data_IF_111467902304
#
_entry.id   IF_111467902304
#
_cell.length_a   1.000
_cell.length_b   1.000
_cell.length_c   1.000
_cell.angle_alpha   90.00
_cell.angle_beta   90.00
_cell.angle_gamma   90.00
#
_symmetry.space_group_name_H-M   'P 1'
#
loop_
_entity.id
_entity.type
_entity.pdbx_description
1 polymer ?
#
# COMPACT_ATOMS: atom_id res chain seq x y z
N UNK A 1 23.19 7.00 -11.91
CA UNK A 1 22.36 8.11 -11.59
C UNK A 1 21.60 8.46 -10.29
N UNK A 2 21.73 10.10 -9.81
CA UNK A 2 20.86 10.02 -8.48
C UNK A 2 19.30 9.07 -8.63
N UNK A 3 19.31 8.54 -7.85
CA UNK A 3 17.37 8.07 -7.86
C UNK A 3 16.68 9.76 -7.03
N UNK A 4 15.81 9.77 -7.54
CA UNK A 4 14.90 10.98 -6.09
C UNK A 4 14.09 9.84 -5.54
N UNK A 5 14.19 10.39 -4.31
CA UNK A 5 13.62 9.93 -3.60
C UNK A 5 12.74 10.60 -2.59
N UNK A 6 11.43 9.79 -2.51
CA UNK A 6 9.94 11.00 -1.89
C UNK A 6 9.87 10.44 -0.10
N UNK A 7 9.86 11.22 0.82
CA UNK A 7 9.13 10.66 2.22
C UNK A 7 7.91 11.59 2.32
N UNK A 8 7.07 10.59 3.23
CA UNK A 8 5.91 10.88 3.71
C UNK A 8 5.62 10.41 5.19
N UNK A 9 4.75 11.61 5.73
CA UNK A 9 4.92 11.22 7.27
C UNK A 9 3.26 11.84 7.34
N UNK A 10 2.23 11.01 8.36
CA UNK A 10 1.31 11.05 8.54
C UNK A 10 0.51 10.81 9.84
N UNK A 11 0.67 11.72 10.29
CA UNK A 11 -0.68 11.13 11.86
C UNK A 11 -1.68 10.93 11.44
N UNK A 12 -2.17 9.48 11.79
CA UNK A 12 -3.46 9.29 11.59
C UNK A 12 -4.34 9.80 12.13
N UNK A 13 -5.66 10.58 11.43
CA UNK A 13 -6.56 11.00 11.99
C UNK A 13 -7.65 10.20 13.04
N UNK A 14 -7.29 9.47 13.16
CA UNK A 14 -8.63 8.24 13.28
C UNK A 14 -7.82 7.37 14.63
N UNK A 15 -7.98 7.27 15.48
CA UNK A 15 -7.62 6.23 16.78
C UNK A 15 -7.86 5.01 16.27
N UNK A 16 -7.18 3.96 16.07
CA UNK A 16 -7.43 2.42 15.46
C UNK A 16 -7.66 1.19 16.88
N UNK A 17 -8.06 0.53 17.59
CA UNK A 17 -8.16 -0.05 18.08
C UNK A 17 -6.93 -1.23 18.16
N UNK A 18 -6.29 -1.46 16.87
CA UNK A 18 -5.94 -2.23 16.74
C UNK A 18 -4.76 -1.85 15.56
N UNK A 19 -3.44 -2.44 16.15
CA UNK A 19 -1.93 -1.90 15.60
C UNK A 19 -2.28 -2.41 14.00
N UNK A 20 -2.91 -3.43 13.66
CA UNK A 20 -2.61 -4.31 12.15
C UNK A 20 -4.11 -3.38 11.65
N UNK A 21 -4.57 -2.65 12.05
CA UNK A 21 -5.88 -1.88 10.96
C UNK A 21 -5.54 -0.33 10.75
N UNK A 22 -4.56 0.37 12.10
CA UNK A 22 -3.70 1.32 11.28
C UNK A 22 -3.03 1.26 10.34
N UNK A 23 -1.66 -0.11 10.25
CA UNK A 23 -1.39 -0.05 9.10
C UNK A 23 -2.04 -0.68 7.91
N UNK A 24 -3.28 -1.32 7.62
CA UNK A 24 -3.80 -1.60 6.80
C UNK A 24 -4.49 0.67 6.27
N UNK A 25 -4.45 1.08 7.19
CA UNK A 25 -4.58 2.25 6.74
C UNK A 25 -3.25 2.85 5.98
N UNK A 26 -2.23 2.77 7.29
CA UNK A 26 -0.90 3.29 6.15
C UNK A 26 -1.11 2.86 4.82
N UNK A 27 -0.88 1.33 5.01
CA UNK A 27 -0.16 0.97 3.25
C UNK A 27 -1.47 1.28 2.73
N UNK A 28 -2.88 1.91 2.66
CA UNK A 28 -3.50 2.03 1.58
C UNK A 28 -3.40 3.67 1.35
N UNK A 29 -3.06 4.31 2.11
CA UNK A 29 -2.27 5.81 1.75
C UNK A 29 -0.93 5.36 0.67
N UNK A 30 -0.24 4.93 1.42
CA UNK A 30 1.33 4.39 0.57
C UNK A 30 0.86 4.09 -1.15
N UNK A 31 -0.33 3.12 -1.15
CA UNK A 31 -0.66 2.42 -2.61
C UNK A 31 -0.81 4.10 -3.30
N UNK A 32 -1.63 4.65 -2.24
CA UNK A 32 -2.38 5.63 -3.21
C UNK A 32 -1.10 6.88 -3.56
N UNK A 33 0.01 6.82 -2.88
CA UNK A 33 0.91 7.79 -3.18
C UNK A 33 1.92 7.31 -4.00
N UNK A 34 1.79 5.73 -4.53
CA UNK A 34 2.98 5.29 -5.16
C UNK A 34 1.92 4.81 -6.42
N UNK A 35 0.77 5.58 -6.69
CA UNK A 35 -0.32 5.04 -7.96
C UNK A 35 0.01 6.66 -8.33
N UNK A 36 -0.20 7.49 -7.32
CA UNK A 36 0.02 8.78 -7.76
C UNK A 36 1.59 9.69 -8.41
N UNK A 37 2.47 8.79 -7.71
CA UNK A 37 3.83 8.90 -8.55
C UNK A 37 4.02 8.40 -9.64
N UNK A 38 3.45 7.22 -9.73
CA UNK A 38 4.05 6.57 -11.16
C UNK A 38 2.96 6.80 -12.12
N UNK A 39 1.40 7.51 -11.88
CA UNK A 39 1.13 8.60 -12.78
C UNK A 39 1.57 9.88 -13.60
N UNK A 40 2.29 10.18 -12.38
CA UNK A 40 2.79 11.76 -12.86
C UNK A 40 4.39 11.36 -13.10
N UNK A 41 5.07 10.32 -13.13
CA UNK A 41 5.90 9.89 -14.27
C UNK A 41 6.13 9.22 -15.27
N UNK A 42 4.44 8.77 -15.57
CA UNK A 42 4.22 8.43 -16.51
C UNK A 42 3.74 9.44 -17.75
N UNK A 43 3.58 10.63 -17.36
CA UNK A 43 3.67 12.10 -17.94
C UNK A 43 4.96 12.41 -18.68
N UNK A 44 5.69 12.27 -17.86
CA UNK A 44 6.80 12.88 -18.21
C UNK A 44 8.41 11.39 -19.04
N UNK A 45 8.02 10.07 -18.46
CA UNK A 45 8.92 9.42 -18.82
C UNK A 45 8.41 7.89 -18.53
N UNK A 46 8.04 7.08 -19.64
CA UNK A 46 7.71 5.71 -20.34
C UNK A 46 8.36 4.86 -18.75
N UNK A 47 7.37 4.38 -17.58
CA UNK A 47 7.88 3.84 -16.85
C UNK A 47 7.84 1.79 -16.97
N UNK A 48 8.71 1.52 -17.18
CA UNK A 48 8.33 0.24 -17.83
C UNK A 48 8.38 -0.94 -16.37
N UNK A 49 8.33 -0.06 -15.42
CA UNK A 49 8.13 -1.34 -14.15
C UNK A 49 6.76 -1.37 -13.54
N UNK A 50 6.62 -2.15 -12.50
CA UNK A 50 5.83 -2.02 -11.42
C UNK A 50 5.91 -2.00 -10.20
N UNK A 51 5.39 -0.79 -9.92
CA UNK A 51 5.92 -0.02 -8.35
C UNK A 51 5.90 -1.37 -7.22
N UNK A 52 7.01 -1.56 -6.57
CA UNK A 52 6.72 -2.32 -5.34
C UNK A 52 7.15 -1.60 -4.22
N UNK A 53 5.77 -1.41 -3.11
CA UNK A 53 5.54 -1.22 -2.32
C UNK A 53 6.21 -2.21 -0.81
N UNK A 54 7.15 -1.90 -0.27
CA UNK A 54 7.70 -2.42 0.78
C UNK A 54 6.89 -2.35 2.31
N UNK A 55 6.33 -3.27 2.70
CA UNK A 55 5.70 -3.21 4.00
C UNK A 55 6.33 -4.34 5.58
N UNK A 56 6.85 -3.16 6.49
CA UNK A 56 7.46 -4.53 7.68
C UNK A 56 6.72 -4.48 7.80
N UNK A 57 5.11 -4.38 8.20
CA UNK A 57 4.11 -5.38 8.57
C UNK A 57 3.93 -6.91 7.59
N UNK A 58 4.05 -7.89 8.32
CA UNK A 58 4.01 -9.32 7.89
C UNK A 58 2.72 -9.50 7.75
N UNK A 59 1.99 -8.75 8.41
CA UNK A 59 0.24 -9.13 8.88
C UNK A 59 -0.17 -8.40 7.51
N UNK A 60 0.37 -7.24 7.16
CA UNK A 60 -0.54 -6.09 6.29
C UNK A 60 -0.15 -7.36 4.86
N UNK A 61 1.08 -8.02 4.69
CA UNK A 61 1.33 -8.64 3.27
C UNK A 61 0.90 -9.30 3.00
N UNK A 62 0.29 -10.33 4.51
CA UNK A 62 -0.49 -11.62 4.76
C UNK A 62 -1.75 -11.37 3.90
N UNK A 63 -2.46 -9.93 4.44
CA UNK A 63 -3.37 -9.44 4.55
C UNK A 63 -3.72 -9.27 2.78
N UNK A 64 -2.94 -8.35 2.39
CA UNK A 64 -2.98 -7.70 0.97
C UNK A 64 -3.15 -9.23 -0.08
N UNK A 65 -2.68 -10.51 0.15
CA UNK A 65 -2.48 -11.62 -0.16
C UNK A 65 -3.63 -12.88 -0.28
N UNK A 66 -4.28 -12.81 0.97
CA UNK A 66 -5.24 -13.51 1.59
C UNK A 66 -6.24 -13.12 1.66
N UNK A 67 -7.46 -13.80 1.19
CA UNK A 67 -9.31 -13.58 1.28
C UNK A 67 -9.75 -13.63 2.44
N UNK A 68 -9.15 -14.54 3.42
CA UNK A 68 -9.75 -14.96 4.40
C UNK A 68 -10.73 -14.60 5.76
N UNK A 69 -9.85 -12.98 5.75
CA UNK A 69 -9.80 -12.15 7.00
C UNK A 69 -11.33 -10.76 6.80
N UNK A 70 -12.44 -11.73 7.42
CA UNK A 70 -13.62 -10.83 7.72
C UNK A 70 -13.19 -9.97 9.06
N UNK A 71 -12.65 -8.46 9.02
CA UNK A 71 -12.83 -7.63 9.86
C UNK A 71 -14.71 -7.15 10.11
N UNK A 72 -14.31 -6.44 11.23
CA UNK A 72 -15.49 -5.57 12.03
C UNK A 72 -16.11 -4.79 11.61
N UNK A 73 -15.17 -3.88 10.51
CA UNK A 73 -15.33 -2.54 10.27
C UNK A 73 -15.25 -2.60 9.14
N UNK A 74 -16.36 -2.10 8.36
CA UNK A 74 -16.53 -1.72 6.82
C UNK A 74 -15.70 -0.81 6.26
N UNK A 75 -15.25 0.38 7.17
CA UNK A 75 -14.25 1.18 6.48
C UNK A 75 -12.55 0.67 6.34
N UNK A 76 -12.27 -0.43 7.34
CA UNK A 76 -11.07 -1.17 7.08
C UNK A 76 -10.73 -2.00 6.07
N UNK A 77 -12.24 -2.90 5.70
CA UNK A 77 -12.57 -3.90 4.83
C UNK A 77 -12.64 -3.22 3.48
N UNK A 78 -12.96 -1.87 2.87
CA UNK A 78 -12.69 -1.18 1.40
C UNK A 78 -10.99 -0.92 1.77
N UNK A 79 -10.52 0.07 2.52
CA UNK A 79 -8.86 0.21 2.35
C UNK A 79 -7.74 -1.32 1.91
N UNK A 80 -8.78 -2.24 2.55
CA UNK A 80 -7.81 -4.00 2.33
C UNK A 80 -8.29 -4.15 0.71
N UNK A 81 -9.52 -4.69 0.42
CA UNK A 81 -9.85 -4.35 -0.86
C UNK A 81 -9.56 -3.54 -1.47
N UNK A 82 -9.53 -2.59 -1.90
CA UNK A 82 -8.54 -1.75 -2.70
C UNK A 82 -7.15 -2.11 -2.79
N UNK A 83 -6.22 -2.22 -2.02
CA UNK A 83 -4.90 -2.94 -1.66
C UNK A 83 -4.69 -3.96 -2.69
N UNK A 84 -5.68 -4.98 -2.78
CA UNK A 84 -5.84 -6.33 -3.04
C UNK A 84 -6.30 -6.13 -4.26
N UNK A 85 -6.91 -5.32 -4.84
CA UNK A 85 -7.56 -5.08 -6.50
C UNK A 85 -6.30 -4.69 -6.87
N UNK A 86 -5.48 -3.81 -6.64
CA UNK A 86 -4.57 -3.38 -7.12
C UNK A 86 -2.96 -4.10 -7.39
N UNK A 87 -3.15 -5.00 -6.38
CA UNK A 87 -2.09 -6.20 -6.76
C UNK A 87 -2.56 -7.13 -7.55
N UNK A 88 -3.92 -7.19 -7.74
CA UNK A 88 -4.15 -8.19 -8.51
C UNK A 88 -4.62 -7.72 -9.88
N UNK A 89 -4.54 -6.70 -10.04
CA UNK A 89 -4.60 -5.77 -11.37
C UNK A 89 -3.00 -5.68 -11.82
N UNK A 90 -2.17 -5.98 -11.34
CA UNK A 90 -0.61 -5.91 -11.21
C UNK A 90 -0.02 -4.76 -11.15
N UNK A 91 -1.01 -3.53 -10.87
CA UNK A 91 -0.51 -2.19 -10.28
C UNK A 91 0.58 -2.21 -9.49
N UNK A 92 0.76 -2.81 -8.77
CA UNK A 92 1.64 -2.73 -7.95
C UNK A 92 2.29 -4.51 -6.81
N UNK A 93 3.27 -4.55 -6.63
CA UNK A 93 3.51 -5.53 -6.09
C UNK A 93 3.62 -5.38 -4.41
N UNK A 94 3.61 -6.22 -3.43
CA UNK A 94 3.79 -6.00 -1.61
C UNK A 94 4.49 -7.19 -1.37
N UNK A 95 5.73 -6.61 -1.08
CA UNK A 95 6.76 -7.00 -0.20
C UNK A 95 6.96 -7.13 0.66
N UNK A 96 7.48 -8.31 1.69
CA UNK A 96 8.07 -7.43 3.13
C UNK A 96 9.86 -7.31 2.76
N UNK A 97 10.24 -6.30 3.86
CA UNK A 97 11.92 -6.40 3.82
C UNK A 97 12.73 -7.45 3.96
N UNK A 98 13.06 -7.43 3.29
CA UNK A 98 14.44 -8.50 3.64
C UNK A 98 15.25 -7.65 4.61
N UNK A 99 15.20 -7.90 6.11
CA UNK A 99 16.29 -7.60 6.61
C UNK A 99 18.01 -8.55 6.89
#
# INVERSE_FOLDING_TARGET
MPGSISWHSQRQAIVHTLTTEAEVVTASEAVKEVLWLTRLYQGIVSLKEVPTLQVDNQATVKLARNPEYKRRTKRIEIKHFFIREKVMEGKLHVEQPST
#
